data_IF_820437799738
#
_entry.id   IF_820437799738
#
_cell.length_a   1.000
_cell.length_b   1.000
_cell.length_c   1.000
_cell.angle_alpha   90.00
_cell.angle_beta   90.00
_cell.angle_gamma   90.00
#
_symmetry.space_group_name_H-M   'P 1'
#
loop_
_entity.id
_entity.type
_entity.pdbx_description
1 polymer ?
#
# COMPACT_ATOMS: atom_id res chain seq x y z
N UNK A 1 -13.25 0.59 5.18
CA UNK A 1 -12.21 1.14 3.73
C UNK A 1 -11.62 1.42 2.99
N UNK A 2 -10.31 2.12 4.17
CA UNK A 2 -9.31 2.17 4.20
C UNK A 2 -8.19 0.64 4.30
N UNK A 3 -8.50 0.33 5.00
CA UNK A 3 -7.83 -1.25 5.61
C UNK A 3 -7.86 -2.05 4.04
N UNK A 4 -9.26 -1.83 3.68
CA UNK A 4 -9.42 -2.60 2.55
C UNK A 4 -8.21 -2.25 0.79
N UNK A 5 -7.76 -1.21 1.04
CA UNK A 5 -7.40 -0.79 0.50
C UNK A 5 -5.88 -1.05 0.24
N UNK A 6 -5.59 -0.74 1.44
CA UNK A 6 -4.55 -1.18 2.25
C UNK A 6 -3.83 -2.74 1.59
N UNK A 7 -5.17 -3.31 2.23
CA UNK A 7 -5.01 -4.86 2.00
C UNK A 7 -4.85 -5.09 0.14
N UNK A 8 -5.62 -4.57 -0.94
CA UNK A 8 -5.49 -5.02 -2.30
C UNK A 8 -4.42 -4.07 -2.68
N UNK A 9 -4.06 -3.23 -1.83
CA UNK A 9 -2.22 -2.79 -2.90
C UNK A 9 -1.06 -4.06 -2.04
N UNK A 10 -1.24 -4.28 -1.08
CA UNK A 10 -0.24 -5.37 -0.48
C UNK A 10 -0.49 -7.00 -1.65
N UNK A 11 -1.92 -7.02 -2.34
CA UNK A 11 -2.07 -8.15 -2.74
C UNK A 11 -1.11 -7.59 -4.24
N UNK A 12 -1.69 -6.37 -4.96
CA UNK A 12 -1.39 -6.27 -6.25
C UNK A 12 0.41 -6.00 -6.25
N UNK A 13 0.76 -5.40 -5.25
CA UNK A 13 2.21 -5.59 -4.95
C UNK A 13 3.07 -6.86 -5.30
N UNK A 14 2.26 -7.32 -4.58
CA UNK A 14 3.01 -9.07 -4.48
C UNK A 14 2.46 -9.74 -5.83
N UNK A 15 1.38 -9.69 -6.31
CA UNK A 15 1.17 -10.26 -7.80
C UNK A 15 2.63 -9.79 -8.93
N UNK A 16 2.72 -8.14 -8.86
CA UNK A 16 3.80 -7.58 -9.81
C UNK A 16 5.10 -8.19 -9.39
N UNK A 17 5.56 -8.60 -7.98
CA UNK A 17 6.85 -7.99 -7.97
C UNK A 17 7.13 -9.97 -7.28
N UNK A 18 6.59 -10.77 -7.47
CA UNK A 18 6.44 -12.19 -7.13
C UNK A 18 6.55 -12.39 -5.59
N UNK A 19 5.98 -11.38 -4.93
CA UNK A 19 6.31 -11.58 -3.61
C UNK A 19 4.93 -12.36 -2.74
N UNK A 20 5.39 -12.60 -1.09
CA UNK A 20 4.54 -13.12 -0.81
C UNK A 20 4.35 -12.25 0.92
N UNK A 21 4.65 -10.95 0.43
CA UNK A 21 3.96 -10.19 2.04
C UNK A 21 3.00 -9.73 2.33
N UNK A 22 2.66 -9.86 3.54
CA UNK A 22 1.13 -10.17 4.56
C UNK A 22 0.82 -8.38 5.57
N UNK A 23 -0.09 -8.41 4.97
CA UNK A 23 -0.72 -7.10 5.15
C UNK A 23 -0.87 -6.96 6.34
N UNK A 24 -0.11 -6.23 7.43
CA UNK A 24 -0.40 -5.97 8.81
C UNK A 24 -1.16 -4.83 9.37
N UNK A 25 -1.35 -3.72 8.24
CA UNK A 25 -2.35 -2.66 8.74
C UNK A 25 -1.43 -1.63 7.89
N UNK A 26 -2.63 -0.71 8.01
CA UNK A 26 -2.60 0.90 7.03
C UNK A 26 -2.26 1.88 8.29
N UNK A 27 -0.92 2.16 8.29
CA UNK A 27 -0.12 3.43 9.65
C UNK A 27 -0.15 4.71 9.07
N UNK A 28 -0.25 5.11 7.55
CA UNK A 28 -0.69 6.46 7.18
C UNK A 28 -2.08 6.32 6.13
N UNK A 29 -3.26 7.50 6.60
CA UNK A 29 -4.09 7.56 5.52
C UNK A 29 -3.99 9.22 4.73
N UNK A 30 -3.95 10.36 4.22
CA UNK A 30 -4.29 11.11 3.65
C UNK A 30 -5.31 11.28 2.65
N UNK A 31 -6.26 12.04 3.02
CA UNK A 31 -7.26 12.10 2.17
C UNK A 31 -7.19 13.24 1.25
N UNK A 32 -6.89 13.34 -0.25
CA UNK A 32 -7.16 14.51 -0.77
C UNK A 32 -8.34 14.82 -1.75
N UNK A 33 -9.68 16.26 -2.11
CA UNK A 33 -10.49 15.86 -3.11
C UNK A 33 -10.21 16.75 -4.25
N UNK A 34 -9.90 16.73 -5.15
CA UNK A 34 -9.50 17.76 -6.02
C UNK A 34 -10.70 18.22 -7.21
N UNK A 35 -12.15 18.18 -6.30
CA UNK A 35 -13.44 18.46 -6.86
C UNK A 35 -13.79 17.38 -8.15
N UNK A 36 -12.83 16.56 -8.81
CA UNK A 36 -13.03 15.70 -9.36
C UNK A 36 -12.80 13.98 -9.14
N UNK A 37 -12.15 13.75 -8.33
CA UNK A 37 -11.49 12.32 -8.05
C UNK A 37 -11.52 12.67 -6.41
N UNK A 38 -11.32 11.35 -5.69
CA UNK A 38 -10.91 11.20 -4.29
C UNK A 38 -9.72 10.64 -4.34
N UNK A 39 -8.74 11.26 -3.79
CA UNK A 39 -7.08 10.61 -4.09
C UNK A 39 -6.98 10.31 -2.08
N UNK A 40 -6.44 8.83 -2.39
CA UNK A 40 -6.17 8.42 -1.03
C UNK A 40 -4.58 8.23 -0.98
N UNK A 41 -3.69 8.78 -0.34
CA UNK A 41 -2.19 8.30 -0.12
C UNK A 41 -2.32 7.72 1.35
N UNK A 42 -1.69 6.71 1.09
CA UNK A 42 -1.44 5.26 2.17
C UNK A 42 -0.24 4.86 2.39
N UNK A 43 -0.25 4.96 3.80
CA UNK A 43 1.40 4.17 3.97
C UNK A 43 0.89 2.54 4.63
N UNK A 44 0.85 2.23 3.81
CA UNK A 44 0.45 0.17 4.51
C UNK A 44 1.78 -0.74 4.79
N UNK A 45 1.48 -0.97 6.39
CA UNK A 45 2.75 -2.02 6.91
C UNK A 45 2.53 -3.43 6.21
N UNK A 46 3.67 -4.03 5.80
CA UNK A 46 3.47 -5.09 5.55
C UNK A 46 4.37 -6.01 6.19
N UNK A 47 4.53 -7.52 6.44
CA UNK A 47 5.25 -8.43 6.55
C UNK A 47 6.01 -9.38 5.61
N UNK A 48 7.23 -9.22 5.27
CA UNK A 48 7.77 -10.29 4.52
C UNK A 48 7.83 -12.07 4.57
N UNK A 49 6.83 -12.31 3.95
CA UNK A 49 6.39 -13.79 3.95
C UNK A 49 7.57 -14.86 4.03
N UNK A 50 8.92 -14.53 3.53
CA UNK A 50 10.18 -15.53 3.47
C UNK A 50 11.23 -15.01 4.70
N UNK A 51 10.20 -14.16 5.94
CA UNK A 51 11.35 -13.80 6.93
C UNK A 51 11.66 -15.04 7.63
N UNK A 52 12.86 -15.68 7.91
CA UNK A 52 13.27 -16.58 9.04
C UNK A 52 13.60 -15.84 10.27
N UNK A 53 13.77 -14.51 10.49
CA UNK A 53 14.91 -13.86 11.03
C UNK A 53 13.95 -14.05 12.60
N UNK A 54 14.62 -14.13 13.62
CA UNK A 54 14.36 -13.59 15.15
C UNK A 54 14.19 -12.78 15.90
N UNK A 55 13.88 -11.63 14.80
CA UNK A 55 13.64 -10.27 15.38
C UNK A 55 12.07 -9.94 14.73
N UNK A 56 11.35 -9.14 15.31
CA UNK A 56 10.05 -8.79 14.32
C UNK A 56 10.10 -7.54 13.89
N UNK A 57 11.16 -7.14 13.88
CA UNK A 57 11.44 -5.70 12.79
C UNK A 57 11.81 -5.75 11.98
N UNK A 58 12.82 -6.69 11.19
CA UNK A 58 13.54 -6.64 10.23
C UNK A 58 12.36 -7.19 9.11
N UNK A 59 11.67 -8.00 9.48
CA UNK A 59 11.09 -8.67 8.68
C UNK A 59 9.60 -7.54 8.03
N UNK A 60 9.67 -6.11 8.39
CA UNK A 60 8.17 -5.39 8.38
C UNK A 60 9.11 -4.33 6.94
N UNK A 61 7.73 -4.07 6.31
CA UNK A 61 8.15 -3.22 4.94
C UNK A 61 6.88 -2.54 4.63
N UNK A 62 7.22 -1.22 4.41
CA UNK A 62 5.95 -0.28 4.55
C UNK A 62 5.67 0.34 2.45
N UNK A 63 4.47 -0.17 2.15
CA UNK A 63 3.83 0.47 0.74
C UNK A 63 3.85 1.62 1.01
N UNK A 64 4.01 2.09 0.16
CA UNK A 64 2.77 3.99 -0.45
C UNK A 64 1.87 3.29 -1.32
N UNK A 65 1.00 3.67 -1.23
CA UNK A 65 -0.38 3.29 -1.83
C UNK A 65 -1.02 4.53 -2.62
N UNK A 66 -1.16 5.02 -3.53
CA UNK A 66 -2.43 6.08 -4.38
C UNK A 66 -3.31 5.26 -4.57
N UNK A 67 -4.28 5.67 -3.75
CA UNK A 67 -5.81 5.43 -4.41
C UNK A 67 -6.53 6.49 -5.00
N UNK A 68 -7.02 6.03 -6.22
CA UNK A 68 -8.02 7.40 -6.89
C UNK A 68 -9.36 6.88 -6.93
N UNK A 69 -10.79 7.31 -6.22
CA UNK A 69 -11.57 6.94 -6.66
C UNK A 69 -12.10 8.29 -7.56
N UNK A 70 -13.13 7.93 -7.96
CA UNK A 70 -14.18 8.88 -9.14
C UNK A 70 -15.49 8.94 -8.35
N UNK A 71 -15.38 9.69 -7.52
CA UNK A 71 -17.19 10.11 -7.02
C UNK A 71 -18.52 9.70 -8.25
N UNK A 72 -18.04 9.91 -9.47
CA UNK A 72 -18.89 10.01 -10.49
C UNK A 72 -19.46 7.73 -11.38
N UNK A 73 -18.62 7.38 -10.60
CA UNK A 73 -17.97 5.75 -10.80
C UNK A 73 -17.60 5.52 -9.44
N UNK A 74 -18.25 5.14 -8.56
CA UNK A 74 -17.48 4.48 -7.21
C UNK A 74 -16.74 3.21 -7.27
N UNK A 75 -17.22 2.43 -7.91
CA UNK A 75 -16.11 1.04 -7.96
C UNK A 75 -15.06 1.37 -9.05
N UNK A 76 -15.07 2.33 -9.50
CA UNK A 76 -14.11 2.44 -10.68
C UNK A 76 -12.53 2.95 -9.60
N UNK A 77 -11.87 2.10 -9.14
CA UNK A 77 -10.65 2.41 -8.37
C UNK A 77 -9.29 2.09 -8.74
N UNK A 78 -8.64 2.86 -8.76
CA UNK A 78 -7.14 3.20 -9.64
C UNK A 78 -6.25 2.60 -8.13
N UNK A 79 -5.46 1.52 -8.19
CA UNK A 79 -4.58 1.56 -7.01
C UNK A 79 -3.37 1.77 -7.67
N UNK A 80 -2.52 2.54 -7.51
CA UNK A 80 -1.05 2.62 -7.93
C UNK A 80 0.02 1.96 -6.02
N UNK A 81 1.07 1.28 -6.30
CA UNK A 81 1.51 0.94 -5.10
C UNK A 81 2.95 0.98 -5.51
N UNK A 82 3.74 1.85 -4.17
CA UNK A 82 4.97 1.65 -4.80
C UNK A 82 5.64 1.38 -3.23
N UNK A 83 6.86 0.66 -3.17
CA UNK A 83 7.80 0.33 -1.75
C UNK A 83 8.57 1.64 -1.42
N UNK A 84 8.05 1.89 0.05
CA UNK A 84 8.74 3.03 0.22
C UNK A 84 10.16 3.00 0.49
N UNK A 85 10.68 3.18 -0.32
CA UNK A 85 12.20 3.40 -0.31
C UNK A 85 12.90 2.70 -1.29
N UNK A 86 12.96 3.28 -2.88
CA UNK A 86 14.36 3.42 -3.13
C UNK A 86 14.22 4.68 -3.06
N UNK A 87 14.74 5.34 -1.83
CA UNK A 87 15.23 7.08 -1.16
C UNK A 87 16.93 6.27 -2.53
N UNK A 88 17.39 7.27 -3.06
CA UNK A 88 18.34 7.38 -3.70
C UNK A 88 19.61 6.98 -3.32
N UNK A 89 20.79 6.03 -3.64
CA UNK A 89 21.65 5.79 -3.14
C UNK A 89 22.57 7.25 -2.68
N UNK A 90 23.10 6.82 -1.81
CA UNK A 90 24.53 8.17 -1.65
C UNK A 90 24.42 9.49 -2.52
#
# INVERSE_FOLDING_TARGET
MIQNFGKKSVEKYNKENDKNNRFVGVKKARKEFNGQHIHYELLVSTKKGDCTIKNEGDCSENLESDVFESPKKPNNVILEVQKEGQCAEY
#
